data_IF_590977923734
#
_entry.id   IF_590977923734
#
_cell.length_a   1.000
_cell.length_b   1.000
_cell.length_c   1.000
_cell.angle_alpha   90.00
_cell.angle_beta   90.00
_cell.angle_gamma   90.00
#
_symmetry.space_group_name_H-M   'P 1'
#
loop_
_entity.id
_entity.type
_entity.pdbx_description
1 polymer ?
#
# COMPACT_ATOMS: atom_id res chain seq x y z
N UNK A 1 23.50 61.66 -13.01
CA UNK A 1 24.61 61.10 -14.16
C UNK A 1 24.00 59.80 -14.01
N UNK A 2 24.27 59.57 -15.19
CA UNK A 2 24.32 57.93 -15.43
C UNK A 2 24.98 57.07 -14.56
N UNK A 3 24.53 55.55 -14.39
CA UNK A 3 24.04 54.58 -15.59
C UNK A 3 23.27 53.49 -15.05
N UNK A 4 21.78 52.77 -16.03
CA UNK A 4 21.21 52.04 -15.55
C UNK A 4 21.78 50.93 -16.68
N UNK A 5 22.24 49.32 -16.86
CA UNK A 5 22.27 48.73 -17.63
C UNK A 5 21.29 47.48 -17.84
N UNK A 6 20.66 47.37 -18.59
CA UNK A 6 19.66 46.79 -19.02
C UNK A 6 20.18 45.51 -20.18
N UNK A 7 20.31 44.45 -20.13
CA UNK A 7 20.78 43.37 -21.58
C UNK A 7 19.68 42.64 -21.58
N UNK A 8 19.77 43.24 -23.32
CA UNK A 8 18.50 42.15 -24.07
C UNK A 8 19.26 41.17 -24.63
N UNK A 9 18.51 40.11 -24.76
CA UNK A 9 18.61 38.42 -25.52
C UNK A 9 18.36 39.01 -26.82
N UNK A 10 19.37 38.89 -27.84
CA UNK A 10 19.19 38.39 -29.73
C UNK A 10 18.90 37.62 -29.86
N UNK A 11 17.97 37.22 -30.58
CA UNK A 11 16.79 35.93 -31.39
C UNK A 11 17.81 36.02 -32.55
N UNK A 12 18.53 34.69 -32.84
CA UNK A 12 19.03 34.45 -34.21
C UNK A 12 18.16 33.71 -35.19
N UNK A 13 17.79 34.65 -36.25
CA UNK A 13 17.08 33.67 -37.57
C UNK A 13 18.45 33.57 -38.62
N UNK A 14 17.88 32.24 -38.60
CA UNK A 14 19.42 32.08 -40.09
C UNK A 14 18.37 31.49 -40.89
N UNK A 15 18.78 32.31 -42.41
CA UNK A 15 18.09 32.36 -43.08
C UNK A 15 18.47 30.66 -43.97
N UNK A 16 17.79 29.95 -44.56
CA UNK A 16 17.75 28.90 -46.03
C UNK A 16 17.05 29.47 -47.21
N UNK A 17 18.11 29.13 -48.02
CA UNK A 17 17.43 29.24 -49.52
C UNK A 17 16.25 29.09 -50.28
N UNK A 18 15.74 29.07 -50.92
CA UNK A 18 15.33 29.25 -52.17
C UNK A 18 15.32 28.73 -52.96
N UNK A 19 15.16 27.19 -53.59
CA UNK A 19 15.51 26.62 -54.97
C UNK A 19 14.06 26.41 -55.36
N UNK A 20 13.42 26.51 -56.69
CA UNK A 20 11.82 25.99 -56.92
C UNK A 20 12.19 25.55 -58.65
N UNK A 21 12.14 24.24 -58.61
CA UNK A 21 12.14 23.48 -60.06
C UNK A 21 11.77 21.99 -59.63
N UNK A 22 10.70 21.18 -60.01
CA UNK A 22 9.96 21.86 -61.53
C UNK A 22 8.58 20.68 -61.26
N UNK A 23 7.46 20.56 -62.28
CA UNK A 23 6.25 20.12 -61.94
C UNK A 23 6.37 18.77 -62.94
N UNK A 24 6.06 17.87 -62.10
CA UNK A 24 6.06 16.30 -62.66
C UNK A 24 4.99 15.51 -62.25
N UNK A 25 3.95 15.51 -63.13
CA UNK A 25 2.76 14.77 -62.69
C UNK A 25 3.09 13.45 -62.63
N UNK A 26 2.97 12.71 -61.54
CA UNK A 26 2.92 11.06 -61.68
C UNK A 26 1.68 10.77 -60.55
N UNK A 27 0.54 9.65 -60.83
CA UNK A 27 -0.70 9.37 -59.98
C UNK A 27 -0.05 8.46 -59.03
N UNK A 28 -1.07 9.03 -58.10
CA UNK A 28 -0.78 8.09 -56.65
C UNK A 28 -1.44 6.99 -57.04
N UNK A 29 -1.27 5.63 -56.75
CA UNK A 29 -1.84 4.42 -56.79
C UNK A 29 -0.87 3.64 -56.04
N UNK A 30 -0.91 2.40 -55.63
CA UNK A 30 -0.72 0.88 -54.84
C UNK A 30 -0.25 1.75 -53.27
N UNK A 31 -1.17 1.35 -52.75
CA UNK A 31 -1.10 1.38 -50.51
C UNK A 31 -0.37 -0.18 -50.94
N UNK A 32 0.80 -0.67 -50.20
CA UNK A 32 1.18 -2.27 -49.78
C UNK A 32 -0.49 -2.86 -49.06
N UNK A 33 -0.43 -3.46 -49.28
CA UNK A 33 -1.58 -4.39 -49.14
C UNK A 33 -1.08 -5.47 -47.93
N UNK A 34 -1.66 -5.52 -46.84
CA UNK A 34 -1.15 -6.15 -45.60
C UNK A 34 -1.64 -7.46 -46.00
N UNK A 35 -0.60 -9.06 -45.43
CA UNK A 35 -1.51 -10.23 -45.44
C UNK A 35 -2.23 -10.77 -45.04
N UNK A 36 -3.10 -11.55 -45.62
CA UNK A 36 -4.49 -11.98 -44.64
C UNK A 36 -4.33 -12.42 -43.08
N UNK A 37 -5.31 -11.84 -42.38
CA UNK A 37 -4.70 -12.71 -40.74
C UNK A 37 -5.81 -14.14 -41.18
N UNK A 38 -5.10 -14.86 -40.54
CA UNK A 38 -5.62 -16.28 -40.58
C UNK A 38 -6.93 -16.30 -39.44
N UNK A 39 -8.45 -16.68 -39.72
CA UNK A 39 -9.42 -17.14 -39.30
C UNK A 39 -9.04 -17.74 -38.30
N UNK A 40 -9.36 -16.94 -36.35
CA UNK A 40 -9.01 -17.88 -35.40
C UNK A 40 -10.00 -18.96 -35.42
N UNK A 41 -9.22 -20.08 -34.74
CA UNK A 41 -9.72 -21.78 -34.90
C UNK A 41 -11.41 -21.87 -34.12
N UNK A 42 -12.23 -22.61 -34.51
CA UNK A 42 -13.41 -22.55 -33.77
C UNK A 42 -13.82 -22.65 -32.28
N UNK A 43 -14.79 -22.01 -31.79
CA UNK A 43 -15.09 -21.78 -30.44
C UNK A 43 -15.44 -23.37 -29.67
N UNK A 44 -14.63 -23.94 -29.15
CA UNK A 44 -14.70 -25.38 -28.43
C UNK A 44 -16.81 -24.94 -27.57
N UNK A 45 -17.45 -26.00 -27.60
CA UNK A 45 -19.02 -26.25 -26.96
C UNK A 45 -18.59 -25.85 -25.33
N UNK A 46 -18.96 -25.26 -24.83
CA UNK A 46 -18.50 -25.14 -23.00
C UNK A 46 -18.58 -26.40 -22.53
N UNK A 47 -18.14 -27.25 -21.41
CA UNK A 47 -18.26 -28.18 -20.99
C UNK A 47 -19.54 -28.27 -20.07
N UNK A 48 -20.21 -29.55 -19.98
CA UNK A 48 -21.03 -29.33 -19.20
C UNK A 48 -20.92 -29.04 -18.01
N UNK A 49 -21.56 -28.83 -16.95
CA UNK A 49 -21.60 -28.45 -15.56
C UNK A 49 -20.86 -29.82 -14.53
N UNK A 50 -20.09 -30.13 -14.08
CA UNK A 50 -19.56 -31.10 -13.37
C UNK A 50 -20.69 -31.02 -11.82
N UNK A 51 -21.00 -31.98 -11.39
CA UNK A 51 -21.98 -32.17 -9.90
C UNK A 51 -20.88 -31.54 -9.19
N UNK A 52 -20.98 -30.80 -7.71
CA UNK A 52 -20.00 -30.67 -6.71
C UNK A 52 -19.12 -31.66 -6.23
N UNK A 53 -18.28 -31.83 -5.77
CA UNK A 53 -17.70 -32.71 -5.26
C UNK A 53 -17.89 -32.68 -3.93
N UNK A 54 -18.45 -34.11 -2.93
CA UNK A 54 -18.56 -33.88 -1.58
C UNK A 54 -17.30 -33.45 -0.79
N UNK A 55 -17.33 -32.71 0.10
CA UNK A 55 -15.79 -32.32 0.46
C UNK A 55 -15.81 -30.60 0.17
N UNK A 56 -15.75 -30.06 -0.27
CA UNK A 56 -15.65 -28.56 -0.27
C UNK A 56 -16.26 -27.54 0.57
N UNK A 57 -15.93 -27.34 1.57
CA UNK A 57 -16.23 -26.16 2.41
C UNK A 57 -16.98 -24.83 1.27
N UNK A 58 -18.13 -24.65 1.53
CA UNK A 58 -18.88 -23.65 0.73
C UNK A 58 -18.37 -22.38 1.25
N UNK A 59 -17.16 -21.77 0.49
CA UNK A 59 -16.45 -20.75 1.50
C UNK A 59 -16.66 -19.55 0.40
N UNK A 60 -17.22 -19.01 0.58
CA UNK A 60 -17.54 -17.70 -0.30
C UNK A 60 -17.75 -17.56 -2.00
N UNK A 61 -18.79 -17.80 -2.59
CA UNK A 61 -18.61 -17.93 -4.18
C UNK A 61 -18.33 -16.43 -4.80
N UNK A 62 -17.10 -15.73 -4.51
CA UNK A 62 -16.83 -14.68 -5.04
C UNK A 62 -15.69 -15.05 -6.40
N UNK A 63 -16.56 -14.27 -7.41
CA UNK A 63 -15.81 -14.86 -8.70
C UNK A 63 -14.07 -14.34 -8.83
N UNK A 64 -13.18 -15.57 -7.79
CA UNK A 64 -11.94 -15.04 -7.99
C UNK A 64 -11.23 -15.19 -9.18
N UNK A 65 -11.69 -16.24 -9.44
CA UNK A 65 -11.06 -17.17 -10.82
C UNK A 65 -11.66 -16.07 -12.30
N UNK A 66 -12.47 -15.25 -11.97
CA UNK A 66 -12.49 -14.02 -13.28
C UNK A 66 -11.84 -13.18 -12.84
N UNK A 67 -11.05 -12.63 -12.16
CA UNK A 67 -9.93 -11.96 -11.81
C UNK A 67 -10.61 -10.80 -10.46
N UNK A 68 -11.54 -11.14 -10.22
CA UNK A 68 -12.05 -10.29 -8.58
C UNK A 68 -11.56 -10.53 -7.38
N UNK A 69 -11.48 -9.38 -6.87
CA UNK A 69 -10.59 -9.12 -5.17
C UNK A 69 -12.09 -9.87 -4.33
N UNK A 70 -11.35 -10.57 -3.91
CA UNK A 70 -12.38 -10.86 -2.59
C UNK A 70 -11.83 -10.20 -1.02
N UNK A 71 -12.97 -9.44 -0.58
CA UNK A 71 -12.49 -8.51 0.70
C UNK A 71 -13.02 -9.64 1.95
N UNK A 72 -12.21 -9.50 2.65
CA UNK A 72 -12.81 -10.07 4.46
C UNK A 72 -11.73 -9.40 5.48
N UNK A 73 -12.80 -8.76 6.22
CA UNK A 73 -12.57 -8.36 7.38
C UNK A 73 -13.29 -8.74 8.44
N UNK A 74 -12.90 -9.97 10.08
CA UNK A 74 -13.50 -10.19 11.41
C UNK A 74 -12.93 -9.96 12.17
N UNK A 75 -13.84 -9.54 13.43
CA UNK A 75 -13.55 -9.38 14.21
C UNK A 75 -14.24 -10.12 15.97
N UNK A 76 -14.57 -11.21 16.12
CA UNK A 76 -15.19 -11.71 16.96
C UNK A 76 -15.23 -10.98 18.33
N UNK A 77 -16.16 -10.71 18.53
CA UNK A 77 -17.08 -9.48 19.85
C UNK A 77 -17.94 -10.62 20.80
N UNK A 78 -17.25 -11.40 21.53
CA UNK A 78 -17.94 -12.24 22.43
C UNK A 78 -18.89 -11.37 23.22
N UNK A 79 -20.59 -11.53 22.71
CA UNK A 79 -21.84 -11.04 24.13
C UNK A 79 -22.13 -9.98 23.75
N UNK A 80 -22.50 -9.71 22.48
CA UNK A 80 -23.03 -8.37 21.89
C UNK A 80 -23.79 -8.33 21.11
N UNK A 81 -24.72 -7.71 20.35
CA UNK A 81 -25.03 -7.48 18.77
C UNK A 81 -23.71 -7.42 17.97
N UNK A 82 -23.60 -8.39 16.96
CA UNK A 82 -23.16 -7.95 15.87
C UNK A 82 -23.02 -6.83 14.91
N UNK A 83 -22.16 -6.56 14.41
CA UNK A 83 -22.69 -5.81 12.79
C UNK A 83 -21.73 -6.28 11.68
N UNK A 84 -22.66 -6.94 10.42
CA UNK A 84 -21.56 -7.01 9.42
C UNK A 84 -22.47 -6.59 8.52
N UNK A 85 -21.08 -6.09 7.37
CA UNK A 85 -21.71 -5.35 6.12
C UNK A 85 -21.23 -6.26 5.16
N UNK A 86 -22.15 -6.56 4.09
CA UNK A 86 -21.46 -7.28 2.96
C UNK A 86 -21.94 -6.59 1.54
N UNK A 87 -21.30 -6.62 0.50
CA UNK A 87 -21.09 -6.01 -0.08
C UNK A 87 -20.89 -6.58 -1.39
N UNK A 88 -21.55 -6.47 -2.24
CA UNK A 88 -21.57 -6.62 -4.41
C UNK A 88 -20.95 -5.32 -4.95
N UNK A 89 -20.90 -5.63 -6.92
CA UNK A 89 -20.95 -4.50 -7.33
C UNK A 89 -22.14 -4.96 -8.23
N UNK A 90 -22.05 -6.35 -8.55
CA UNK A 90 -23.31 -7.03 -9.16
C UNK A 90 -23.08 -8.53 -8.83
N UNK A 91 -24.31 -9.19 -9.20
CA UNK A 91 -24.83 -10.75 -8.16
C UNK A 91 -24.69 -11.74 -9.86
N UNK A 92 -24.55 -11.13 -10.95
CA UNK A 92 -24.50 -11.24 -12.32
C UNK A 92 -24.30 -10.34 -13.42
N UNK A 93 -23.04 -10.55 -14.14
CA UNK A 93 -23.38 -9.92 -15.61
C UNK A 93 -24.68 -9.11 -16.15
N UNK A 94 -25.03 -8.05 -15.74
CA UNK A 94 -25.78 -7.54 -16.89
C UNK A 94 -27.73 -7.54 -16.37
N UNK A 95 -27.65 -7.58 -15.10
CA UNK A 95 -28.95 -7.49 -14.81
C UNK A 95 -29.65 -8.22 -13.44
N UNK A 96 -30.62 -8.18 -12.76
CA UNK A 96 -31.09 -8.57 -11.77
C UNK A 96 -30.82 -9.45 -11.03
N UNK A 97 -29.68 -10.43 -10.46
CA UNK A 97 -29.31 -11.31 -9.26
C UNK A 97 -30.00 -11.76 -8.55
N UNK A 98 -28.95 -13.20 -7.61
CA UNK A 98 -29.63 -13.21 -6.32
C UNK A 98 -28.56 -13.44 -5.59
N UNK A 99 -28.44 -12.96 -4.65
CA UNK A 99 -26.98 -13.80 -3.34
C UNK A 99 -27.99 -13.67 -2.43
N UNK A 100 -26.90 -15.21 -1.95
CA UNK A 100 -27.15 -16.20 -0.54
C UNK A 100 -26.37 -15.68 0.57
N UNK A 101 -27.22 -15.36 1.91
CA UNK A 101 -26.50 -14.86 3.10
C UNK A 101 -26.77 -16.00 4.01
N UNK A 102 -25.62 -16.93 4.56
CA UNK A 102 -25.99 -18.30 5.21
C UNK A 102 -25.43 -17.52 6.92
N UNK A 103 -26.03 -17.15 8.23
CA UNK A 103 -25.58 -16.71 9.33
C UNK A 103 -25.46 -17.78 10.02
N UNK A 104 -24.85 -18.27 10.54
CA UNK A 104 -24.32 -19.72 11.37
C UNK A 104 -23.68 -19.61 12.58
N UNK A 105 -23.00 -18.16 12.53
CA UNK A 105 -22.58 -17.76 14.03
C UNK A 105 -23.41 -17.43 14.87
N UNK A 106 -22.93 -18.04 16.27
CA UNK A 106 -23.82 -17.81 17.30
C UNK A 106 -24.21 -16.23 17.96
N UNK A 107 -25.32 -15.71 18.21
CA UNK A 107 -25.33 -14.62 19.14
C UNK A 107 -26.48 -13.46 17.85
N UNK A 108 -26.65 -12.47 18.08
CA UNK A 108 -27.55 -10.98 18.06
C UNK A 108 -26.82 -10.73 16.17
N UNK A 109 -27.44 -10.29 15.43
CA UNK A 109 -26.80 -9.76 13.92
C UNK A 109 -27.59 -9.11 13.70
N UNK A 110 -27.05 -7.29 13.17
CA UNK A 110 -27.42 -6.40 11.97
C UNK A 110 -26.95 -6.99 10.85
N UNK A 111 -27.28 -6.98 9.46
CA UNK A 111 -26.75 -7.12 8.40
C UNK A 111 -27.07 -5.84 7.63
N UNK A 112 -26.08 -5.08 6.52
CA UNK A 112 -26.03 -4.13 6.09
C UNK A 112 -25.44 -5.16 5.00
N UNK A 113 -26.50 -4.74 3.61
CA UNK A 113 -26.69 -5.59 2.33
C UNK A 113 -26.13 -4.96 1.38
N UNK A 114 -25.37 -4.46 0.54
CA UNK A 114 -24.72 -3.26 -0.29
C UNK A 114 -24.90 -3.93 -1.90
N UNK A 115 -25.19 -3.49 -3.06
CA UNK A 115 -24.87 -3.82 -4.21
C UNK A 115 -25.35 -2.70 -5.28
N UNK A 116 -24.38 -2.50 -6.24
CA UNK A 116 -24.94 -1.36 -7.37
C UNK A 116 -25.73 -1.85 -8.05
N UNK A 117 -25.48 -3.38 -9.13
CA UNK A 117 -26.55 -3.62 -9.50
C UNK A 117 -28.00 -3.68 -8.69
N UNK A 118 -29.45 -4.00 -9.03
CA UNK A 118 -30.09 -4.24 -8.53
C UNK A 118 -30.23 -5.71 -7.90
N UNK A 119 -30.06 -6.23 -7.00
CA UNK A 119 -30.02 -7.87 -6.03
C UNK A 119 -30.96 -7.73 -4.87
N UNK A 120 -31.10 -8.92 -5.31
CA UNK A 120 -32.11 -10.03 -4.03
C UNK A 120 -31.48 -11.10 -3.32
N UNK A 121 -31.32 -10.94 -1.89
CA UNK A 121 -30.69 -11.10 -1.46
C UNK A 121 -31.87 -11.99 -0.28
N UNK A 122 -31.24 -13.47 0.23
CA UNK A 122 -31.72 -14.74 0.76
C UNK A 122 -30.91 -14.75 1.68
N UNK A 123 -31.62 -14.07 3.09
CA UNK A 123 -30.75 -13.96 4.48
C UNK A 123 -31.48 -15.62 4.43
N UNK A 124 -30.46 -16.70 5.35
CA UNK A 124 -30.94 -17.15 6.11
C UNK A 124 -30.01 -17.10 7.89
N UNK A 125 -30.93 -17.91 8.87
CA UNK A 125 -30.11 -18.00 9.85
C UNK A 125 -29.90 -19.79 10.47
N UNK A 126 -29.17 -19.81 10.85
CA UNK A 126 -28.84 -21.37 12.10
C UNK A 126 -29.75 -21.12 13.05
N UNK A 127 -29.79 -22.51 13.46
CA UNK A 127 -30.72 -22.80 14.84
C UNK A 127 -30.15 -21.39 15.93
N UNK A 128 -30.71 -21.17 16.85
CA UNK A 128 -30.53 -20.38 17.92
C UNK A 128 -29.61 -18.73 17.71
N UNK A 129 -29.79 -18.72 15.83
CA UNK A 129 -28.82 -17.36 15.78
C UNK A 129 -29.92 -16.81 15.20
N UNK A 130 -30.22 -14.92 15.84
CA UNK A 130 -30.77 -14.01 15.78
C UNK A 130 -30.60 -12.89 14.44
N UNK A 131 -30.89 -12.95 13.59
CA UNK A 131 -30.90 -11.67 12.67
C UNK A 131 -31.56 -10.34 13.16
N UNK A 132 -31.57 -9.51 13.73
CA UNK A 132 -32.31 -8.59 14.45
C UNK A 132 -33.01 -7.68 12.97
N UNK A 133 -31.43 -7.11 12.35
CA UNK A 133 -32.24 -6.13 11.43
C UNK A 133 -31.28 -6.27 9.82
N UNK A 134 -31.51 -5.84 9.24
CA UNK A 134 -31.30 -6.35 7.74
C UNK A 134 -31.73 -4.63 7.09
N UNK A 135 -30.38 -4.07 6.38
CA UNK A 135 -30.53 -2.57 6.02
C UNK A 135 -29.97 -3.00 4.79
N UNK A 136 -30.77 -2.57 3.53
CA UNK A 136 -30.23 -2.74 2.09
C UNK A 136 -29.65 -1.37 1.68
N UNK A 137 -28.59 -1.19 1.08
CA UNK A 137 -28.11 0.05 0.64
C UNK A 137 -27.71 -0.52 -1.01
N UNK A 138 -27.89 0.24 -1.78
CA UNK A 138 -27.49 -0.02 -3.55
C UNK A 138 -28.09 1.16 -4.31
N UNK A 139 -27.40 1.61 -5.53
CA UNK A 139 -27.65 2.49 -6.09
C UNK A 139 -28.69 2.27 -6.56
N UNK A 140 -29.06 1.31 -7.35
CA UNK A 140 -30.22 0.69 -7.80
C UNK A 140 -31.16 -0.30 -7.01
N UNK A 141 -32.22 -0.60 -7.35
CA UNK A 141 -33.19 -0.83 -5.77
C UNK A 141 -33.18 -2.23 -5.59
N UNK A 142 -32.96 -2.47 -4.41
CA UNK A 142 -32.48 -4.27 -3.80
C UNK A 142 -34.01 -4.50 -3.17
N UNK A 143 -33.84 -6.18 -2.62
CA UNK A 143 -35.18 -6.27 -2.09
C UNK A 143 -34.26 -7.76 -1.33
N UNK A 144 -35.04 -8.40 -0.46
CA UNK A 144 -34.95 -9.25 0.12
C UNK A 144 -35.30 -10.45 0.64
N UNK A 145 -35.62 -11.61 1.11
CA UNK A 145 -35.89 -12.44 1.90
C UNK A 145 -35.24 -12.74 3.42
N UNK A 146 -35.94 -12.46 4.06
CA UNK A 146 -35.08 -12.59 5.84
C UNK A 146 -35.64 -13.51 6.95
N UNK A 147 -35.18 -13.69 7.94
CA UNK A 147 -35.76 -14.84 8.49
C UNK A 147 -37.25 -13.94 9.34
N UNK A 148 -37.84 -14.80 9.47
CA UNK A 148 -39.27 -14.28 10.55
C UNK A 148 -39.00 -13.53 11.84
N UNK A 149 -39.31 -12.27 12.08
CA UNK A 149 -38.61 -11.18 13.36
C UNK A 149 -37.78 -10.36 12.94
N UNK A 150 -36.89 -10.80 11.66
CA UNK A 150 -35.68 -9.77 11.56
C UNK A 150 -36.57 -8.39 10.75
N UNK A 151 -36.37 -7.18 11.34
CA UNK A 151 -36.23 -6.10 10.88
C UNK A 151 -35.75 -5.71 9.10
N UNK A 152 -36.49 -5.15 8.62
CA UNK A 152 -36.33 -5.33 7.03
C UNK A 152 -36.37 -3.52 6.56
N UNK A 153 -35.05 -3.04 6.15
CA UNK A 153 -35.09 -1.54 5.83
C UNK A 153 -34.38 -1.05 4.52
N UNK A 154 -35.17 -0.71 4.11
CA UNK A 154 -34.20 -0.20 2.52
C UNK A 154 -33.89 1.11 2.66
N UNK A 155 -32.37 1.56 1.98
CA UNK A 155 -32.28 2.57 2.14
C UNK A 155 -31.19 3.14 0.78
N UNK A 156 -32.18 2.18 -0.32
CA UNK A 156 -31.74 2.66 -1.94
C UNK A 156 -31.77 3.66 -2.43
N UNK A 157 -30.92 4.31 -3.26
CA UNK A 157 -31.17 5.25 -4.08
C UNK A 157 -32.54 5.47 -5.01
N UNK A 158 -32.80 4.44 -5.89
CA UNK A 158 -33.69 4.57 -6.75
C UNK A 158 -35.25 4.64 -6.29
N UNK A 159 -35.29 3.79 -4.37
CA UNK A 159 -36.57 3.59 -3.78
C UNK A 159 -36.84 4.57 -3.03
N UNK A 160 -35.61 5.03 -2.35
CA UNK A 160 -35.42 6.44 -1.32
C UNK A 160 -34.94 7.82 -1.42
N UNK A 161 -34.14 7.67 -2.81
CA UNK A 161 -33.02 9.05 -3.05
C UNK A 161 -32.38 9.26 -2.25
N UNK A 162 -31.92 8.07 -1.15
CA UNK A 162 -30.98 8.25 -0.37
C UNK A 162 -29.69 7.70 -1.35
N UNK A 163 -29.34 9.10 -1.05
CA UNK A 163 -27.60 9.31 -1.42
C UNK A 163 -26.71 8.30 -0.88
N UNK A 164 -26.20 7.26 -1.06
CA UNK A 164 -25.56 6.60 -0.21
C UNK A 164 -24.37 5.66 -0.91
N UNK A 165 -22.96 5.55 -0.04
CA UNK A 165 -21.95 5.27 -1.14
C UNK A 165 -21.71 3.89 -1.28
N UNK A 166 -21.94 3.30 -2.10
CA UNK A 166 -21.75 1.44 -3.00
C UNK A 166 -20.72 0.77 -2.50
N UNK A 167 -20.46 -0.01 -1.35
CA UNK A 167 -19.53 -0.70 0.01
C UNK A 167 -19.48 -1.70 -0.86
N UNK A 168 -18.43 -2.64 -1.73
CA UNK A 168 -17.95 -3.76 -2.16
C UNK A 168 -16.60 -4.14 -2.30
N UNK A 169 -15.79 -2.93 -1.97
CA UNK A 169 -14.27 -3.16 -2.27
C UNK A 169 -13.84 -2.47 -1.12
N UNK A 170 -13.05 -3.29 0.22
CA UNK A 170 -12.49 -2.80 1.36
C UNK A 170 -10.97 -2.66 1.15
N UNK A 171 -9.79 -1.86 1.13
CA UNK A 171 -10.84 -0.33 1.40
C UNK A 171 -11.30 0.17 0.10
N UNK A 172 -12.06 1.31 0.29
CA UNK A 172 -12.88 2.56 -1.10
C UNK A 172 -12.99 3.39 0.42
N UNK A 173 -13.53 4.68 -0.35
CA UNK A 173 -13.90 5.68 0.59
C UNK A 173 -15.25 5.53 0.21
N UNK A 174 -15.73 4.57 -0.87
CA UNK A 174 -17.41 4.46 -1.21
C UNK A 174 -17.41 3.30 0.18
N UNK A 175 -16.72 2.23 0.57
CA UNK A 175 -17.20 1.40 1.61
C UNK A 175 -16.66 1.51 3.23
N UNK A 176 -16.05 2.90 3.04
CA UNK A 176 -15.47 3.20 4.89
C UNK A 176 -16.72 4.59 4.73
N UNK A 177 -17.70 5.89 4.13
CA UNK A 177 -18.77 6.24 4.25
C UNK A 177 -20.28 4.95 4.61
N UNK A 178 -20.03 4.18 3.89
CA UNK A 178 -20.90 2.84 4.13
C UNK A 178 -21.20 2.55 5.50
N UNK A 179 -19.81 2.30 5.92
CA UNK A 179 -19.32 1.59 7.09
C UNK A 179 -19.30 2.66 8.33
N UNK A 180 -19.40 4.05 8.19
CA UNK A 180 -19.26 5.42 9.00
C UNK A 180 -20.66 5.27 9.29
N UNK A 181 -21.83 5.23 8.00
CA UNK A 181 -23.35 5.18 8.52
C UNK A 181 -23.86 3.92 9.01
N UNK A 182 -23.15 2.76 8.73
CA UNK A 182 -24.11 1.73 9.19
C UNK A 182 -23.75 1.74 10.88
N UNK A 183 -22.86 2.25 11.20
CA UNK A 183 -22.67 2.40 12.85
C UNK A 183 -23.35 3.45 13.26
N UNK A 184 -23.21 4.68 12.57
CA UNK A 184 -24.00 5.87 13.01
C UNK A 184 -25.96 5.51 13.12
N UNK A 185 -26.57 4.87 12.18
CA UNK A 185 -27.89 4.65 11.99
C UNK A 185 -28.29 2.81 13.06
N UNK A 186 -26.87 2.45 13.30
CA UNK A 186 -27.19 0.89 13.98
C UNK A 186 -27.08 1.27 15.72
N UNK A 187 -25.86 2.53 16.10
CA UNK A 187 -25.51 2.45 17.23
C UNK A 187 -24.14 1.70 17.53
N UNK A 188 -23.92 0.38 16.62
CA UNK A 188 -23.03 -0.76 16.56
C UNK A 188 -21.48 -0.29 15.94
N UNK A 189 -19.94 -1.17 16.44
CA UNK A 189 -19.39 -1.28 15.37
C UNK A 189 -19.09 -2.41 14.68
N UNK A 190 -18.52 -2.14 13.72
CA UNK A 190 -18.69 -2.91 12.68
C UNK A 190 -17.64 -4.26 13.02
N UNK A 191 -18.52 -5.05 13.34
CA UNK A 191 -17.95 -6.83 12.98
C UNK A 191 -17.27 -7.49 12.06
N UNK A 192 -17.54 -6.95 11.43
CA UNK A 192 -17.30 -7.85 9.57
C UNK A 192 -17.65 -7.01 8.88
N UNK A 193 -16.46 -7.34 7.69
CA UNK A 193 -16.83 -6.84 6.31
C UNK A 193 -16.57 -7.94 5.23
N UNK A 194 -17.56 -8.14 4.28
CA UNK A 194 -17.65 -9.22 3.43
C UNK A 194 -17.63 -8.60 1.89
N UNK A 195 -16.65 -8.26 1.09
CA UNK A 195 -16.83 -7.95 0.13
C UNK A 195 -16.58 -8.20 -0.91
N UNK A 196 -16.95 -8.50 -2.37
CA UNK A 196 -16.42 -8.89 -3.55
C UNK A 196 -16.85 -8.04 -5.06
N UNK A 197 -16.17 -7.88 -5.98
CA UNK A 197 -16.79 -7.27 -6.97
C UNK A 197 -18.07 -7.93 -8.10
N UNK A 198 -17.80 -9.78 -8.05
CA UNK A 198 -19.02 -10.36 -8.22
C UNK A 198 -19.18 -11.86 -7.29
N UNK A 199 -20.41 -11.95 -6.76
CA UNK A 199 -20.46 -12.76 -5.97
C UNK A 199 -22.16 -12.95 -5.63
N UNK A 200 -22.49 -14.87 -5.67
CA UNK A 200 -23.85 -14.88 -5.17
C UNK A 200 -23.97 -15.70 -3.88
N UNK A 201 -22.86 -15.57 -3.00
CA UNK A 201 -23.12 -16.63 -2.20
C UNK A 201 -21.92 -15.77 -0.69
N UNK A 202 -22.63 -15.82 0.96
CA UNK A 202 -21.88 -15.95 1.44
C UNK A 202 -21.87 -16.47 3.05
N UNK A 203 -21.19 -16.76 3.44
CA UNK A 203 -21.65 -17.49 5.17
C UNK A 203 -21.22 -16.37 5.84
N UNK A 204 -21.45 -16.08 7.49
CA UNK A 204 -21.58 -15.50 8.66
C UNK A 204 -21.23 -16.41 9.34
N UNK A 205 -20.01 -17.09 9.56
CA UNK A 205 -20.12 -18.28 10.63
C UNK A 205 -18.60 -17.77 11.70
N UNK A 206 -18.97 -19.00 13.09
CA UNK A 206 -17.49 -19.35 13.26
C UNK A 206 -16.53 -19.59 11.99
N UNK A 207 -15.70 -18.86 11.76
CA UNK A 207 -14.86 -19.14 10.98
C UNK A 207 -13.89 -20.38 11.71
N UNK A 208 -13.67 -21.87 11.44
CA UNK A 208 -12.68 -22.59 11.77
C UNK A 208 -11.52 -21.79 12.48
N UNK A 209 -11.10 -21.75 13.75
CA UNK A 209 -10.15 -20.73 14.62
C UNK A 209 -8.80 -20.69 13.50
N UNK A 210 -9.15 -19.36 13.03
CA UNK A 210 -7.84 -18.82 12.14
C UNK A 210 -7.04 -19.26 12.49
N UNK A 211 -5.99 -20.28 12.13
CA UNK A 211 -4.99 -20.71 12.21
C UNK A 211 -4.23 -20.15 12.68
N UNK A 212 -3.31 -20.24 14.05
CA UNK A 212 -2.96 -18.91 14.81
C UNK A 212 -1.21 -18.64 13.92
N UNK A 213 -1.28 -16.84 13.27
CA UNK A 213 -0.74 -16.89 12.71
C UNK A 213 0.84 -17.47 12.48
N UNK A 214 0.69 -18.02 11.33
CA UNK A 214 1.58 -19.70 11.53
C UNK A 214 3.05 -19.09 12.08
N UNK A 215 3.34 -19.51 13.40
CA UNK A 215 3.95 -19.37 14.40
C UNK A 215 5.25 -18.47 14.14
N UNK A 216 5.03 -17.53 14.31
CA UNK A 216 6.11 -16.42 13.29
C UNK A 216 7.75 -17.26 13.46
N UNK A 217 8.16 -17.81 12.07
CA UNK A 217 9.58 -18.39 12.33
C UNK A 217 10.51 -17.25 12.83
N UNK A 218 10.97 -18.03 14.12
CA UNK A 218 11.75 -17.57 14.49
C UNK A 218 13.00 -17.12 14.03
N UNK A 219 13.17 -15.86 14.05
CA UNK A 219 13.31 -14.88 12.92
C UNK A 219 14.71 -15.30 12.05
N UNK A 220 14.14 -15.86 11.13
CA UNK A 220 15.64 -16.27 9.75
C UNK A 220 16.61 -15.68 9.50
N UNK A 221 17.41 -15.80 10.59
CA UNK A 221 18.34 -14.60 11.14
C UNK A 221 18.57 -13.28 10.05
N UNK A 222 18.12 -12.42 10.56
CA UNK A 222 18.56 -11.50 9.60
C UNK A 222 19.83 -10.81 9.17
N UNK A 223 20.60 -11.14 7.78
CA UNK A 223 21.96 -11.01 7.92
C UNK A 223 22.32 -10.18 8.79
N UNK A 224 23.27 -10.16 10.21
CA UNK A 224 23.61 -9.14 11.05
C UNK A 224 24.16 -7.94 10.81
N UNK A 225 23.07 -6.81 10.45
CA UNK A 225 23.63 -5.40 9.71
C UNK A 225 25.12 -4.97 9.83
N UNK A 226 26.12 -5.11 9.15
CA UNK A 226 27.25 -4.21 8.81
C UNK A 226 27.86 -3.14 9.29
N UNK A 227 28.37 -2.10 10.73
CA UNK A 227 28.65 -0.74 10.67
C UNK A 227 28.84 -0.93 9.55
N UNK A 228 29.23 1.11 9.77
CA UNK A 228 30.50 1.53 8.75
C UNK A 228 31.29 1.41 9.62
N UNK A 229 33.02 1.20 9.03
CA UNK A 229 33.76 1.34 9.56
C UNK A 229 34.11 2.35 10.92
N UNK A 230 34.77 1.64 11.98
CA UNK A 230 34.77 3.24 13.07
C UNK A 230 33.21 3.14 13.41
N UNK A 231 32.37 2.86 13.11
CA UNK A 231 31.03 3.23 13.79
C UNK A 231 30.50 2.56 14.65
N UNK A 232 31.80 1.70 15.45
CA UNK A 232 31.05 0.43 16.35
C UNK A 232 30.65 1.13 17.70
N UNK A 233 31.29 2.58 18.18
CA UNK A 233 30.59 3.22 19.24
C UNK A 233 29.15 3.70 18.93
N UNK A 234 28.61 3.81 17.84
CA UNK A 234 27.33 4.17 17.75
C UNK A 234 26.18 2.75 18.06
N UNK A 235 26.87 1.64 17.89
CA UNK A 235 25.82 0.36 18.17
C UNK A 235 25.91 0.32 19.33
N UNK A 236 26.28 1.15 20.51
CA UNK A 236 26.54 0.73 21.87
C UNK A 236 24.89 1.75 22.51
N UNK A 237 24.32 2.44 21.70
CA UNK A 237 23.11 3.51 21.75
C UNK A 237 21.86 2.02 21.84
N UNK A 238 20.97 2.50 22.49
CA UNK A 238 20.08 1.54 22.44
C UNK A 238 19.08 1.25 21.21
N UNK A 239 19.30 2.30 20.43
CA UNK A 239 18.77 2.42 18.90
C UNK A 239 20.04 3.19 17.93
N UNK A 240 19.90 2.83 17.11
CA UNK A 240 20.70 3.41 15.42
C UNK A 240 20.34 3.37 14.23
N UNK A 241 20.78 4.16 13.65
CA UNK A 241 20.03 4.18 12.00
C UNK A 241 21.10 4.67 11.12
N UNK A 242 21.69 3.51 10.02
CA UNK A 242 21.74 3.86 8.45
C UNK A 242 21.17 5.11 8.19
N UNK A 243 21.69 6.41 7.45
CA UNK A 243 21.09 7.27 6.31
C UNK A 243 22.20 8.05 5.45
N UNK A 244 21.43 8.00 4.74
CA UNK A 244 22.01 8.95 3.29
C UNK A 244 22.22 10.64 4.15
N UNK A 245 23.79 11.25 4.04
CA UNK A 245 23.42 12.29 4.15
C UNK A 245 23.16 13.37 2.85
N UNK A 246 22.45 14.70 2.78
CA UNK A 246 22.62 14.97 1.73
C UNK A 246 22.48 16.76 2.13
N UNK A 247 22.88 17.27 1.03
CA UNK A 247 23.97 18.85 0.70
C UNK A 247 25.05 18.94 0.09
N UNK A 248 25.28 17.96 -0.70
CA UNK A 248 26.79 17.43 -1.20
C UNK A 248 26.54 15.89 -2.31
N UNK A 249 28.11 15.65 -2.26
CA UNK A 249 27.69 14.27 -2.68
C UNK A 249 27.25 13.32 -1.26
N UNK A 250 26.32 12.16 -1.91
CA UNK A 250 25.59 11.51 -0.58
C UNK A 250 26.51 10.86 0.08
N UNK A 251 26.60 10.62 0.98
CA UNK A 251 27.38 10.08 2.39
C UNK A 251 26.49 8.99 2.95
N UNK A 252 26.85 8.05 2.87
CA UNK A 252 26.64 6.75 4.41
C UNK A 252 27.52 7.35 5.27
N UNK A 253 25.71 7.12 6.40
CA UNK A 253 26.30 7.41 7.84
C UNK A 253 25.05 6.71 9.05
N UNK A 254 26.27 6.61 10.07
CA UNK A 254 25.05 5.95 11.07
C UNK A 254 25.15 6.95 12.25
N UNK A 255 23.71 7.33 12.37
CA UNK A 255 22.97 8.24 13.58
C UNK A 255 22.25 7.34 14.75
N UNK A 256 23.16 7.31 15.68
CA UNK A 256 22.95 7.20 17.68
C UNK A 256 21.26 7.63 17.68
N UNK A 257 20.18 7.39 18.31
CA UNK A 257 19.29 7.49 18.49
C UNK A 257 18.78 7.70 20.02
N UNK A 258 19.86 7.87 21.10
CA UNK A 258 19.90 8.02 22.07
C UNK A 258 20.65 9.70 22.62
N UNK A 259 21.39 9.45 21.41
CA UNK A 259 22.81 10.88 21.57
C UNK A 259 22.21 12.36 20.08
N UNK A 260 21.82 11.19 19.13
CA UNK A 260 21.89 11.97 17.57
C UNK A 260 23.54 12.12 17.13
N UNK A 261 24.77 11.76 18.01
CA UNK A 261 25.69 11.30 17.37
C UNK A 261 26.27 10.69 16.28
N UNK A 262 26.61 11.10 15.15
CA UNK A 262 26.77 10.97 13.61
C UNK A 262 28.66 10.35 13.56
N UNK A 263 28.05 8.82 12.66
CA UNK A 263 29.42 8.67 12.05
C UNK A 263 29.21 8.58 10.81
N UNK A 264 29.94 9.07 10.09
CA UNK A 264 29.92 9.25 8.40
C UNK A 264 31.23 7.98 8.12
N UNK A 265 30.72 7.56 6.83
CA UNK A 265 31.31 6.44 6.18
C UNK A 265 31.60 6.73 4.61
N UNK A 266 30.99 6.35 3.68
CA UNK A 266 31.69 6.47 2.21
C UNK A 266 30.73 6.87 1.31
N UNK A 267 31.38 8.02 0.63
CA UNK A 267 30.36 8.59 -0.64
C UNK A 267 29.68 7.34 -1.33
N UNK A 268 28.47 7.43 -1.67
CA UNK A 268 27.88 6.86 -2.40
C UNK A 268 28.06 6.83 -4.09
N UNK A 269 28.52 6.37 -4.71
CA UNK A 269 29.54 7.04 -6.24
C UNK A 269 28.07 6.89 -7.11
N UNK A 270 27.98 7.85 -8.34
CA UNK A 270 27.19 8.24 -9.04
C UNK A 270 25.70 7.88 -8.27
N UNK A 271 25.55 8.30 -7.30
CA UNK A 271 23.85 8.26 -6.72
C UNK A 271 23.11 9.65 -6.74
N UNK A 272 22.27 10.01 -6.85
CA UNK A 272 21.73 11.21 -7.48
C UNK A 272 21.00 11.33 -6.52
N UNK A 273 20.73 11.63 -5.03
CA UNK A 273 19.42 11.03 -4.11
C UNK A 273 18.43 11.93 -4.06
N UNK A 274 17.97 12.96 -4.84
CA UNK A 274 16.71 14.08 -5.01
C UNK A 274 15.14 13.06 -4.30
N UNK A 275 15.35 13.61 -2.98
CA UNK A 275 14.23 13.59 -2.31
C UNK A 275 13.71 12.02 -1.71
N UNK A 276 15.21 10.68 -1.80
CA UNK A 276 15.27 9.64 -1.11
C UNK A 276 14.79 9.65 0.26
N UNK A 277 13.84 8.65 0.78
CA UNK A 277 13.28 8.76 2.01
C UNK A 277 13.26 7.71 2.54
N UNK A 278 13.54 6.52 1.65
CA UNK A 278 12.97 4.94 2.56
C UNK A 278 14.85 4.33 2.49
N UNK A 279 15.03 3.47 3.01
CA UNK A 279 16.29 3.04 2.70
C UNK A 279 15.88 1.40 3.54
N UNK A 280 16.64 0.53 2.41
CA UNK A 280 17.04 -0.82 2.50
C UNK A 280 18.38 -1.26 3.29
N UNK A 281 18.56 -2.09 4.03
CA UNK A 281 19.76 -2.78 4.46
C UNK A 281 19.98 -3.56 5.02
N UNK A 282 20.77 -4.34 4.72
CA UNK A 282 21.27 -6.22 4.81
C UNK A 282 22.61 -5.98 4.95
N UNK A 283 23.23 -6.66 5.95
CA UNK A 283 24.82 -6.83 5.78
C UNK A 283 25.74 -5.77 5.50
N UNK A 284 26.44 -5.88 4.22
CA UNK A 284 27.22 -4.90 4.36
C UNK A 284 26.99 -3.71 3.22
N UNK A 285 25.25 -4.37 2.52
CA UNK A 285 24.48 -3.75 1.64
C UNK A 285 23.82 -2.67 1.93
N UNK A 286 23.44 -1.06 1.02
CA UNK A 286 22.81 -0.42 1.46
C UNK A 286 21.74 -0.30 -0.24
N UNK A 287 20.24 -0.25 0.32
CA UNK A 287 19.19 0.19 -1.06
C UNK A 287 19.04 1.15 -0.81
N UNK A 288 18.56 1.85 -1.67
CA UNK A 288 18.31 3.48 -2.00
C UNK A 288 17.54 2.80 -3.60
N UNK A 289 16.45 4.34 -3.87
CA UNK A 289 15.80 4.33 -4.89
C UNK A 289 17.10 5.34 -5.85
N UNK A 290 16.77 5.53 -7.22
CA UNK A 290 17.25 6.63 -7.70
C UNK A 290 16.42 6.59 -9.02
N UNK A 291 16.45 7.53 -9.56
CA UNK A 291 15.73 8.28 -11.19
C UNK A 291 15.89 7.04 -12.26
N UNK A 292 17.11 6.15 -11.95
CA UNK A 292 17.43 5.07 -12.91
C UNK A 292 17.07 3.74 -11.82
N UNK A 293 16.53 3.93 -11.26
CA UNK A 293 15.80 2.38 -10.43
C UNK A 293 16.09 2.20 -8.97
N UNK A 294 16.35 1.03 -8.64
CA UNK A 294 17.19 0.24 -7.48
C UNK A 294 18.68 0.58 -7.47
N UNK A 295 19.05 1.07 -6.52
CA UNK A 295 20.80 1.15 -6.31
C UNK A 295 20.91 0.03 -4.90
N UNK A 296 21.58 -0.36 -5.18
CA UNK A 296 22.73 -0.85 -4.31
C UNK A 296 24.20 -0.52 -4.22
N UNK A 297 24.31 -0.01 -2.45
CA UNK A 297 25.64 0.64 -2.58
C UNK A 297 26.60 -0.29 -1.72
N UNK A 298 27.58 -0.33 -1.89
CA UNK A 298 28.27 -1.29 -0.57
C UNK A 298 28.90 0.15 0.35
N UNK A 299 28.92 -0.58 1.50
CA UNK A 299 29.02 -0.22 2.69
C UNK A 299 30.56 0.37 3.15
N UNK A 300 31.67 -0.29 2.39
CA UNK A 300 32.52 -0.16 2.60
C UNK A 300 33.38 0.87 1.47
N UNK A 301 32.79 0.97 0.79
CA UNK A 301 33.94 1.73 -0.36
C UNK A 301 32.74 2.77 -0.76
N UNK A 302 31.49 2.91 -1.06
CA UNK A 302 30.34 3.67 -1.52
C UNK A 302 29.99 3.07 -3.07
N UNK A 303 30.79 1.86 -3.58
CA UNK A 303 30.62 1.07 -5.26
C UNK A 303 29.09 0.97 -5.36
N UNK A 304 28.54 1.43 -6.63
CA UNK A 304 27.36 1.02 -6.93
C UNK A 304 26.98 0.58 -7.34
N UNK A 305 25.32 -0.64 -7.67
CA UNK A 305 24.82 -1.27 -8.95
C UNK A 305 23.49 -0.70 -9.22
N UNK A 306 23.06 -0.86 -9.96
CA UNK A 306 21.62 -0.12 -11.11
C UNK A 306 21.20 -1.23 -11.54
N UNK A 307 19.81 -0.94 -10.55
CA UNK A 307 18.94 -2.33 -11.96
C UNK A 307 17.74 -1.59 -11.85
N UNK A 308 17.56 -1.42 -13.19
CA UNK A 308 16.19 -0.41 -13.94
C UNK A 308 14.99 -1.11 -13.41
N UNK A 309 14.39 -1.11 -12.43
CA UNK A 309 13.02 -1.44 -11.64
C UNK A 309 12.59 -0.19 -11.25
N UNK A 310 11.05 0.22 -11.94
CA UNK A 310 10.78 1.93 -11.18
C UNK A 310 10.92 1.63 -9.53
N UNK A 311 11.12 2.53 -9.05
CA UNK A 311 11.30 2.38 -7.59
C UNK A 311 11.16 4.39 -7.24
N UNK A 312 9.84 3.93 -6.36
CA UNK A 312 9.68 5.04 -5.71
C UNK A 312 9.78 5.27 -4.36
N UNK A 313 9.92 4.18 -3.41
CA UNK A 313 10.67 3.78 -2.14
C UNK A 313 11.18 2.03 -2.12
N UNK A 314 11.93 2.17 -1.23
CA UNK A 314 12.16 0.90 -1.03
C UNK A 314 13.04 0.69 0.34
N UNK A 315 12.69 -0.65 1.07
CA UNK A 315 13.06 -0.77 2.08
C UNK A 315 13.25 -2.66 2.57
N UNK A 316 13.69 -2.93 3.37
CA UNK A 316 14.17 -4.58 3.80
C UNK A 316 13.23 -5.06 4.53
N UNK A 317 13.05 -5.96 4.68
CA UNK A 317 12.62 -7.00 5.72
C UNK A 317 13.25 -8.80 5.91
N UNK A 318 13.44 -8.99 6.87
CA UNK A 318 14.46 -10.25 7.17
C UNK A 318 15.57 -10.14 6.25
N UNK A 319 15.58 -11.32 5.29
CA UNK A 319 16.32 -10.88 4.38
C UNK A 319 16.30 -10.71 2.78
N UNK A 320 14.89 -10.29 2.56
CA UNK A 320 13.88 -9.71 1.57
C UNK A 320 14.43 -7.79 0.98
N UNK A 321 14.75 -7.42 0.01
CA UNK A 321 14.56 -5.88 -0.61
C UNK A 321 12.32 -5.76 -1.03
N UNK A 322 12.59 -5.03 -0.06
CA UNK A 322 10.58 -4.66 -0.54
C UNK A 322 10.86 -3.15 -1.73
N UNK A 323 10.59 -3.00 -2.29
CA UNK A 323 11.18 -2.15 -3.90
C UNK A 323 9.05 -1.50 -3.87
N UNK A 324 8.23 -0.34 -3.54
CA UNK A 324 7.50 0.28 -3.81
C UNK A 324 7.33 1.01 -5.67
N UNK A 325 7.12 0.52 -6.41
CA UNK A 325 7.35 1.51 -8.06
C UNK A 325 6.05 2.54 -7.70
N UNK A 326 6.08 3.43 -8.63
CA UNK A 326 5.13 3.97 -8.97
C UNK A 326 3.93 3.67 -9.59
N UNK A 327 3.07 4.53 -8.87
CA UNK A 327 1.30 4.05 -8.99
C UNK A 327 1.56 2.52 -7.92
N UNK A 328 1.69 2.18 -6.92
CA UNK A 328 1.41 1.23 -5.46
C UNK A 328 1.92 0.67 -6.20
N UNK A 329 1.81 -0.77 -5.32
CA UNK A 329 2.56 -2.07 -4.99
C UNK A 329 3.56 -2.21 -4.61
N UNK A 330 4.23 -3.34 -4.00
CA UNK A 330 5.36 -3.81 -3.27
C UNK A 330 5.74 -5.07 -3.89
N UNK A 331 7.18 -5.33 -4.49
CA UNK A 331 7.60 -6.46 -5.24
C UNK A 331 8.76 -6.33 -4.30
N UNK A 332 8.30 -7.82 -3.69
CA UNK A 332 9.96 -8.58 -2.73
C UNK A 332 10.68 -9.26 -3.50
N UNK A 333 12.19 -9.23 -3.15
CA UNK A 333 13.26 -9.94 -3.86
C UNK A 333 13.71 -10.58 -2.80
N UNK A 334 14.48 -11.76 -3.16
CA UNK A 334 15.54 -12.08 -2.33
C UNK A 334 16.94 -12.06 -2.67
N UNK A 335 17.19 -11.11 -3.39
CA UNK A 335 18.82 -10.84 -4.03
C UNK A 335 18.41 -9.72 -4.77
N UNK A 336 19.96 -8.70 -4.58
CA UNK A 336 19.91 -7.41 -6.15
C UNK A 336 19.61 -7.82 -7.06
N UNK A 337 20.55 -9.39 -7.13
CA UNK A 337 20.83 -9.90 -8.60
C UNK A 337 19.31 -10.88 -9.09
N UNK A 338 18.51 -10.85 -8.55
CA UNK A 338 16.64 -10.79 -8.25
C UNK A 338 16.02 -9.54 -8.91
N UNK A 339 16.18 -8.49 -8.33
CA UNK A 339 16.15 -7.07 -8.70
C UNK A 339 16.46 -6.62 -9.71
N UNK A 340 17.82 -7.04 -10.28
CA UNK A 340 18.30 -6.71 -12.03
C UNK A 340 17.76 -7.20 -12.33
N UNK A 341 17.05 -8.49 -12.71
CA UNK A 341 16.21 -9.27 -13.65
C UNK A 341 14.48 -8.98 -13.44
N UNK A 342 13.99 -7.85 -12.86
CA UNK A 342 12.78 -7.35 -12.18
C UNK A 342 11.76 -9.21 -12.16
N UNK A 343 12.67 -9.86 -11.29
CA UNK A 343 12.53 -11.21 -10.61
C UNK A 343 11.65 -11.50 -9.32
N UNK A 344 10.84 -10.75 -9.20
CA UNK A 344 10.21 -10.10 -7.90
C UNK A 344 9.64 -12.10 -7.18
N UNK A 345 9.77 -12.27 -5.97
CA UNK A 345 9.07 -13.54 -5.55
C UNK A 345 7.80 -13.48 -4.95
N UNK A 346 7.55 -12.39 -4.46
CA UNK A 346 6.15 -11.98 -4.15
C UNK A 346 5.62 -10.38 -4.35
N UNK A 347 4.46 -10.08 -4.77
CA UNK A 347 3.61 -8.95 -4.96
C UNK A 347 3.21 -8.79 -3.85
N UNK A 348 2.93 -7.56 -2.84
CA UNK A 348 2.28 -6.96 -2.24
C UNK A 348 1.05 -6.21 -2.64
N UNK A 349 -0.11 -6.06 -2.67
CA UNK A 349 -1.15 -5.03 -3.03
C UNK A 349 -1.69 -4.24 -1.95
N UNK A 350 -1.45 -2.96 -1.91
CA UNK A 350 -1.67 -2.53 -0.46
C UNK A 350 -2.30 -1.14 -1.11
N UNK A 351 -4.04 -1.33 -0.13
CA UNK A 351 -5.04 -0.71 -0.68
C UNK A 351 -4.69 0.87 -0.25
N UNK A 352 -5.16 1.52 -0.41
CA UNK A 352 -5.03 3.14 -0.16
C UNK A 352 -3.74 3.93 0.26
N UNK A 353 -2.85 3.02 -0.49
CA UNK A 353 -1.69 4.14 -0.28
C UNK A 353 -1.80 5.07 -0.90
N UNK A 354 -0.95 5.99 -0.30
CA UNK A 354 -0.24 7.31 -1.00
C UNK A 354 0.55 7.52 -0.48
N UNK A 355 1.73 6.46 -0.90
CA UNK A 355 3.02 7.05 -0.15
C UNK A 355 3.91 7.41 -1.30
N UNK A 356 4.82 8.03 -0.97
CA UNK A 356 6.50 7.97 -1.31
C UNK A 356 7.51 7.51 -0.89
N UNK A 357 7.33 6.86 0.41
CA UNK A 357 7.79 6.46 1.29
C UNK A 357 7.73 5.20 2.30
N UNK A 358 8.22 4.39 2.80
CA UNK A 358 8.45 3.23 3.16
C UNK A 358 9.20 2.63 4.29
N UNK A 359 8.53 1.76 5.06
CA UNK A 359 9.50 1.10 6.38
C UNK A 359 8.57 -0.38 6.32
N UNK A 360 9.68 -1.25 6.93
CA UNK A 360 8.53 -2.87 6.98
C UNK A 360 9.60 -3.41 8.20
N UNK A 361 9.13 -3.72 9.24
CA UNK A 361 9.80 -4.25 10.23
C UNK A 361 8.15 -4.94 11.12
N UNK A 362 8.58 -6.35 11.36
CA UNK A 362 7.84 -7.11 11.92
C UNK A 362 6.24 -7.94 11.66
N UNK A 363 6.30 -7.59 10.41
CA UNK A 363 5.27 -7.62 9.81
C UNK A 363 4.06 -6.73 9.58
N UNK A 364 4.97 -5.24 10.36
CA UNK A 364 4.42 -4.05 9.67
C UNK A 364 5.08 -3.41 9.05
N UNK A 365 4.23 -2.58 7.84
CA UNK A 365 4.34 -1.55 7.14
C UNK A 365 4.23 -0.33 7.45
N UNK A 366 4.68 0.81 7.27
CA UNK A 366 4.57 2.40 7.60
C UNK A 366 5.01 3.02 6.44
N UNK A 367 4.20 4.04 6.00
CA UNK A 367 4.06 4.46 4.95
C UNK A 367 4.35 5.89 5.04
N UNK A 368 4.27 6.94 4.20
CA UNK A 368 4.47 8.42 4.18
C UNK A 368 4.57 9.36 3.45
N UNK A 369 3.66 10.05 2.87
CA UNK A 369 3.85 11.49 1.89
C UNK A 369 5.14 12.00 2.31
N UNK A 370 5.51 12.78 1.39
CA UNK A 370 6.94 13.32 1.61
C UNK A 370 6.75 14.55 2.38
N UNK A 371 5.41 15.20 2.39
CA UNK A 371 5.59 16.60 3.10
C UNK A 371 4.20 16.33 3.85
N UNK A 372 3.67 15.79 5.31
CA UNK A 372 2.31 15.30 5.66
C UNK A 372 2.41 15.91 7.59
N UNK A 373 1.18 15.39 7.61
CA UNK A 373 1.24 15.71 9.29
C UNK A 373 0.69 14.34 10.00
N UNK A 374 0.64 13.09 9.06
CA UNK A 374 0.22 12.03 9.33
C UNK A 374 1.06 10.62 9.00
N UNK A 375 0.96 9.36 9.31
CA UNK A 375 1.63 8.45 8.30
C UNK A 375 0.42 7.24 8.23
N UNK A 376 0.62 6.38 7.24
CA UNK A 376 -0.25 5.66 6.86
C UNK A 376 0.35 3.62 7.53
N UNK A 377 -0.63 3.13 7.64
CA UNK A 377 -0.20 1.57 8.72
C UNK A 377 -0.57 0.83 8.16
N UNK A 378 0.40 -0.06 7.70
CA UNK A 378 -0.53 -1.53 7.25
C UNK A 378 0.04 -2.94 7.57
N UNK A 379 -0.35 -3.98 7.72
CA UNK A 379 0.20 -5.43 7.92
C UNK A 379 1.00 -5.31 6.62
N UNK A 380 2.17 -6.18 6.53
CA UNK A 380 2.83 -6.33 5.52
C UNK A 380 2.25 -7.94 4.43
N UNK A 381 1.55 -7.99 4.46
CA UNK A 381 -0.11 -8.82 3.57
C UNK A 381 -0.39 -8.46 2.41
N UNK A 382 -0.64 -9.06 1.70
CA UNK A 382 -0.99 -8.52 -0.03
C UNK A 382 -2.66 -8.44 0.52
N UNK A 383 -3.22 -7.71 -0.27
CA UNK A 383 -5.03 -7.08 -0.28
C UNK A 383 -4.56 -6.57 1.15
N UNK A 384 -3.93 -5.88 1.86
CA UNK A 384 -3.64 -4.87 3.07
C UNK A 384 -4.62 -3.40 2.97
N UNK A 385 -5.15 -3.38 4.27
CA UNK A 385 -5.85 -1.90 3.92
C UNK A 385 -4.47 -1.18 4.75
N UNK A 386 -4.53 0.30 4.29
CA UNK A 386 -3.71 1.18 5.07
C UNK A 386 -4.25 2.19 6.32
N UNK A 387 -4.41 2.40 7.30
CA UNK A 387 -4.85 3.24 8.61
C UNK A 387 -3.91 4.05 8.90
N UNK A 388 -4.84 5.50 9.20
CA UNK A 388 -3.75 6.33 9.13
C UNK A 388 -3.35 6.43 10.87
N UNK A 389 -2.46 7.39 11.30
CA UNK A 389 -1.78 7.50 12.48
C UNK A 389 -1.16 8.99 12.52
N UNK A 390 -2.84 9.82 12.87
CA UNK A 390 -1.80 11.43 13.02
C UNK A 390 -0.83 11.50 13.75
N UNK A 391 0.43 12.13 13.39
CA UNK A 391 1.75 12.90 13.94
C UNK A 391 1.59 13.93 15.04
N UNK A 392 1.71 13.79 16.15
CA UNK A 392 1.37 15.31 17.45
C UNK A 392 2.16 15.95 17.14
N UNK A 393 1.83 17.28 16.78
CA UNK A 393 2.37 18.59 16.40
C UNK A 393 4.17 18.56 15.60
N UNK A 394 3.44 17.51 14.34
CA UNK A 394 4.16 17.22 12.81
C UNK A 394 3.28 17.99 11.83
N UNK A 395 4.03 18.42 11.34
CA UNK A 395 3.31 18.89 9.60
C UNK A 395 4.65 19.32 8.76
N UNK A 396 5.06 18.35 8.29
CA UNK A 396 6.74 18.64 7.62
C UNK A 396 6.99 18.12 7.13
N UNK A 397 8.33 17.61 5.85
CA UNK A 397 8.86 17.10 5.57
C UNK A 397 9.58 15.82 5.39
N UNK A 398 9.04 14.58 5.09
CA UNK A 398 9.57 13.51 5.93
C UNK A 398 10.76 12.81 5.02
N UNK A 399 11.52 13.53 5.18
CA UNK A 399 12.74 12.86 4.28
C UNK A 399 13.52 11.82 4.58
N UNK A 400 13.40 11.02 5.59
CA UNK A 400 13.62 10.04 6.03
C UNK A 400 12.42 8.93 6.88
N UNK A 401 12.31 7.72 6.99
CA UNK A 401 11.24 6.89 7.48
C UNK A 401 11.62 5.61 7.62
N UNK A 402 11.95 5.03 9.26
CA UNK A 402 11.97 4.00 9.29
C UNK A 402 11.19 3.74 10.86
N UNK A 403 11.07 2.17 11.49
CA UNK A 403 10.10 1.66 12.85
C UNK A 403 11.34 1.45 13.58
N UNK A 404 11.78 1.02 14.80
CA UNK A 404 12.40 0.64 15.48
C UNK A 404 12.03 0.54 17.27
N UNK A 405 11.65 -0.61 17.64
CA UNK A 405 11.78 -0.55 19.26
C UNK A 405 10.37 0.04 19.67
N UNK A 406 9.60 0.12 19.26
CA UNK A 406 8.01 0.64 19.19
C UNK A 406 8.04 2.20 18.59
N UNK A 407 9.69 3.09 18.13
CA UNK A 407 8.98 4.44 18.37
C UNK A 407 9.13 4.13 16.50
N UNK A 408 8.49 5.33 16.03
CA UNK A 408 8.40 5.84 14.45
C UNK A 408 9.71 6.59 14.15
N UNK A 409 10.82 6.45 13.45
CA UNK A 409 11.78 7.60 13.43
C UNK A 409 11.52 8.38 11.99
N UNK A 410 11.55 9.54 11.97
CA UNK A 410 11.30 10.84 10.83
C UNK A 410 12.61 11.41 10.59
N UNK A 411 13.57 11.43 9.47
CA UNK A 411 14.48 11.85 9.01
C UNK A 411 13.89 13.37 8.86
N UNK A 412 14.42 14.54 9.04
CA UNK A 412 13.98 16.11 8.36
C UNK A 412 14.68 16.70 7.53
N UNK A 413 14.26 17.45 6.80
CA UNK A 413 15.42 17.95 5.67
C UNK A 413 16.60 18.63 6.06
N UNK A 414 17.24 19.24 4.85
CA UNK A 414 18.91 20.28 5.66
C UNK A 414 18.14 21.39 5.40
N UNK A 415 19.32 21.72 6.54
CA UNK A 415 18.69 23.21 7.64
C UNK A 415 17.72 22.64 8.91
N UNK A 416 16.82 22.10 8.64
CA UNK A 416 16.03 21.50 9.88
C UNK A 416 16.84 20.79 10.77
N UNK A 417 17.38 19.48 10.28
CA UNK A 417 18.40 18.94 10.50
C UNK A 417 18.43 18.22 11.62
N UNK A 418 17.37 17.20 11.54
CA UNK A 418 17.24 16.35 12.74
C UNK A 418 16.57 14.70 12.76
N UNK A 419 16.60 14.05 13.19
CA UNK A 419 15.63 13.03 14.12
C UNK A 419 14.50 13.43 14.36
N UNK A 420 13.27 13.02 14.31
CA UNK A 420 12.27 12.95 15.17
C UNK A 420 11.80 11.65 15.52
N UNK A 421 11.59 11.60 17.05
CA UNK A 421 10.90 9.82 17.26
C UNK A 421 9.60 10.13 17.71
N UNK A 422 8.89 9.12 17.50
CA UNK A 422 7.21 9.41 17.75
C UNK A 422 6.92 8.03 18.13
N UNK A 423 5.91 7.92 18.98
CA UNK A 423 5.34 6.45 19.53
C UNK A 423 4.47 6.01 18.55
N UNK A 424 5.06 4.20 18.35
CA UNK A 424 4.25 3.93 16.44
C UNK A 424 2.81 3.45 16.90
N UNK A 425 2.26 3.45 18.46
CA UNK A 425 1.16 2.99 18.15
C UNK A 425 0.18 4.41 19.00
N UNK A 426 0.03 5.49 19.32
CA UNK A 426 -0.24 6.66 19.46
C UNK A 426 0.24 8.05 18.80
N UNK A 427 1.09 7.72 17.60
CA UNK A 427 1.14 9.39 17.44
C UNK A 427 2.26 10.21 17.70
N UNK A 428 2.48 10.17 19.12
CA UNK A 428 3.02 11.16 20.10
C UNK A 428 4.11 10.97 19.86
N UNK A 429 4.61 12.49 19.94
CA UNK A 429 6.19 13.14 19.36
C UNK A 429 6.56 12.85 21.01
N UNK A 430 8.01 11.83 21.06
CA UNK A 430 8.89 11.59 22.27
C UNK A 430 9.81 12.17 22.35
N UNK A 431 10.70 12.82 21.15
CA UNK A 431 12.02 13.52 21.27
C UNK A 431 11.98 14.13 19.72
N UNK A 432 13.17 14.99 19.90
CA UNK A 432 13.57 15.60 18.56
C UNK A 432 15.20 15.33 18.64
N UNK A 433 15.73 15.00 17.87
CA UNK A 433 17.35 14.26 17.72
C UNK A 433 18.09 15.56 16.88
N UNK A 434 19.29 16.27 17.65
CA UNK A 434 19.77 17.07 16.17
C UNK A 434 21.27 16.77 16.07
N UNK A 435 21.23 15.91 14.44
CA UNK A 435 22.24 15.21 13.66
C UNK A 435 23.61 16.10 13.78
N UNK A 436 24.74 15.34 14.75
CA UNK A 436 26.15 16.27 14.17
C UNK A 436 26.23 17.31 14.79
N UNK A 437 25.55 17.45 16.01
CA UNK A 437 25.95 18.73 16.77
C UNK A 437 25.81 19.95 16.39
N UNK A 438 26.16 21.18 17.15
CA UNK A 438 25.70 22.70 17.50
C UNK A 438 25.77 23.16 16.28
N UNK A 439 26.38 22.75 15.38
CA UNK A 439 26.97 23.54 14.20
C UNK A 439 25.60 24.17 12.84
N UNK A 440 25.79 25.08 12.38
CA UNK A 440 24.39 25.80 11.61
C UNK A 440 23.96 25.63 10.59
N UNK A 441 24.98 24.38 10.06
CA UNK A 441 24.84 23.54 8.62
C UNK A 441 24.56 22.09 9.17
N UNK A 442 23.44 21.76 9.04
CA UNK A 442 22.42 20.39 9.84
C UNK A 442 22.60 19.90 8.34
N UNK A 443 23.23 18.40 7.90
CA UNK A 443 23.16 17.50 6.41
C UNK A 443 21.27 17.38 6.56
N UNK A 444 20.78 16.88 5.82
CA UNK A 444 19.41 16.77 5.44
C UNK A 444 19.58 15.21 5.87
N UNK A 445 19.00 14.48 6.56
CA UNK A 445 18.71 12.82 6.75
C UNK A 445 18.00 12.43 6.02
N UNK A 446 18.31 11.99 4.75
CA UNK A 446 17.64 11.52 4.02
C UNK A 446 17.66 9.85 3.90
N UNK A 447 16.56 9.40 3.64
CA UNK A 447 16.75 7.41 3.81
C UNK A 447 16.98 6.98 4.69
N UNK A 448 16.29 6.80 5.45
CA UNK A 448 16.86 5.97 6.78
C UNK A 448 16.17 4.53 7.01
N UNK A 449 17.54 3.26 7.77
CA UNK A 449 16.96 2.24 8.06
C UNK A 449 17.15 1.50 9.78
N UNK A 450 16.81 1.53 10.39
CA UNK A 450 17.39 1.63 11.87
C UNK A 450 17.86 0.27 12.61
N UNK A 451 18.25 -0.29 13.69
CA UNK A 451 18.23 -1.17 14.39
C UNK A 451 18.02 -1.10 15.43
N UNK A 452 18.09 -2.00 16.65
CA UNK A 452 18.58 -1.98 17.98
C UNK A 452 20.02 -2.28 18.04
N UNK A 453 20.43 -1.21 19.05
CA UNK A 453 22.09 -1.41 19.33
C UNK A 453 21.99 -2.70 20.56
N UNK A 454 23.24 -2.98 21.06
CA UNK A 454 23.58 -3.74 22.18
C UNK A 454 23.39 -3.11 23.37
N UNK A 455 22.33 -2.37 23.63
CA UNK A 455 22.21 -1.78 25.17
C UNK A 455 20.29 -1.38 25.15
N UNK A 456 20.05 -2.67 24.28
CA UNK A 456 18.74 -2.57 24.45
C UNK A 456 18.10 -3.79 25.06
#
# INVERSE_FOLDING_TARGET
MNHTRIITFTVLASLVGLVAVGCGNRSVDETPKAPPIADPPPEQPPLPPQPPQPGTSLEHQCAVSAGYAYYLLDTHVSGGTELHVVGVYESRSGGKGTVTIEVSRPGRHVLVLSSYEPTHWKVSAAAGVIVERVLLNGYHAQSAEVPAGTALESHDHDTNNYHYEIGYKWPSDDTSALIGTAQTLTGLQLTSFRGCYRSTHFTIGEDAPSQPPPPVEPPTTSPSAKLLPGCAHIAKESAYCMALLEGGDVRLAMVGLDSGQLCSGSTAKNLQASGNASLGWIGDKVYACSRDGVVEINIADGATRVANVSCEAVTTHGSEILVMGFGGGIKSYASFDDVLKDKAGKTYNISGVFASRIAARDGQLVFAWHSTNEVQLAPLRDGATVSKLPLAGYDDWVDGLDIVGGKLVVGTPFRVGGIRLFDLATGKHLKTLNVGGTNVFYPGVAGIRCAAGAGS
#
